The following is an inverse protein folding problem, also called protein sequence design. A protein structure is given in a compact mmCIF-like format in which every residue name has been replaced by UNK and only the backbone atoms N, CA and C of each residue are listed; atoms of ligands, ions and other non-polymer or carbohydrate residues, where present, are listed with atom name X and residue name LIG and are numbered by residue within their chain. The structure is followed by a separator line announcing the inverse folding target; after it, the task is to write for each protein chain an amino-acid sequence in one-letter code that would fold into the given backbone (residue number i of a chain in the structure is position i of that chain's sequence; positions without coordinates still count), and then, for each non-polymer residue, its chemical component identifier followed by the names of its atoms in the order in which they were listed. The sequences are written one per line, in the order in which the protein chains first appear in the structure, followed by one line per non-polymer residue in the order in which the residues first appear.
data_IF_337152414875
#
_entry.id   IF_337152414875
#
_cell.length_a   1.000
_cell.length_b   1.000
_cell.length_c   1.000
_cell.angle_alpha   90.00
_cell.angle_beta   90.00
_cell.angle_gamma   90.00
#
_symmetry.space_group_name_H-M   'P 1'
#
loop_
_entity.id
_entity.type
_entity.pdbx_description
1 polymer ?
#
# COMPACT_ATOMS: atom_id res chain seq x y z
N UNK A 1 26.22 4.41 7.74
CA UNK A 1 26.53 3.31 7.02
C UNK A 1 26.92 2.47 8.20
N UNK A 2 28.29 2.89 8.91
CA UNK A 2 28.91 1.98 9.45
C UNK A 2 28.52 1.13 10.73
N UNK A 3 27.18 1.45 11.18
CA UNK A 3 26.38 0.47 11.84
C UNK A 3 25.72 -0.62 11.54
N UNK A 4 25.73 -0.43 10.27
CA UNK A 4 24.81 -1.96 9.31
C UNK A 4 25.96 -2.60 8.57
N UNK A 5 26.24 -4.26 8.30
CA UNK A 5 26.61 -4.83 7.66
C UNK A 5 25.94 -6.08 7.13
N UNK A 6 26.03 -6.79 6.06
CA UNK A 6 25.89 -8.27 5.51
C UNK A 6 24.43 -7.51 4.51
N UNK A 7 24.54 -5.98 4.04
CA UNK A 7 23.73 -5.49 3.24
C UNK A 7 23.34 -6.26 2.00
N UNK A 8 22.17 -6.61 1.99
CA UNK A 8 21.79 -7.56 0.66
C UNK A 8 20.96 -6.32 0.01
N UNK A 9 20.38 -6.10 -1.32
CA UNK A 9 19.43 -6.06 -2.12
C UNK A 9 18.61 -6.77 -2.13
N UNK A 10 17.38 -6.96 -1.76
CA UNK A 10 15.98 -7.59 -1.63
C UNK A 10 14.75 -6.70 -2.33
N UNK A 11 14.95 -5.49 -3.08
CA UNK A 11 14.12 -5.29 -4.05
C UNK A 11 14.22 -3.81 -4.48
N UNK A 12 13.57 -3.41 -5.59
CA UNK A 12 13.60 -2.29 -6.38
C UNK A 12 12.13 -2.34 -6.41
N UNK A 13 11.88 -0.37 -6.01
CA UNK A 13 10.33 -0.30 -6.46
C UNK A 13 10.50 0.95 -6.89
N UNK A 14 9.43 1.52 -6.97
CA UNK A 14 9.38 2.90 -7.63
C UNK A 14 9.62 4.10 -6.94
N UNK A 15 9.76 4.04 -5.54
CA UNK A 15 9.95 4.72 -4.34
C UNK A 15 11.68 4.57 -4.12
N UNK A 16 12.43 3.56 -4.52
CA UNK A 16 13.53 3.31 -4.42
C UNK A 16 14.57 2.02 -3.98
N UNK A 17 15.13 1.71 -3.40
CA UNK A 17 15.37 0.54 -3.28
C UNK A 17 15.80 0.05 -2.32
N UNK A 18 15.43 -1.56 -1.70
CA UNK A 18 15.40 -1.88 -0.46
C UNK A 18 16.29 -2.49 -0.18
N UNK A 19 17.23 -2.65 1.09
CA UNK A 19 18.05 -3.78 1.41
C UNK A 19 17.39 -4.28 2.54
N UNK A 20 17.79 -5.39 2.59
CA UNK A 20 18.23 -6.38 3.96
C UNK A 20 19.71 -5.87 4.53
N UNK A 21 19.74 -5.62 5.94
CA UNK A 21 20.37 -5.43 6.28
C UNK A 21 20.95 -5.95 7.86
N UNK A 22 22.13 -5.92 8.72
CA UNK A 22 22.00 -6.70 10.03
C UNK A 22 22.61 -5.32 10.59
N UNK A 23 21.44 -4.79 11.53
CA UNK A 23 21.80 -3.73 12.27
C UNK A 23 23.25 -4.41 13.85
N UNK A 24 24.42 -3.77 13.70
CA UNK A 24 25.61 -4.62 14.39
C UNK A 24 25.73 -3.94 15.94
N UNK A 25 24.77 -3.14 16.09
CA UNK A 25 24.83 -2.83 17.88
C UNK A 25 23.38 -3.85 18.53
N UNK A 26 22.32 -4.34 17.60
CA UNK A 26 21.73 -4.84 18.17
C UNK A 26 21.14 -6.20 17.75
N UNK A 27 22.60 -6.76 16.62
CA UNK A 27 21.75 -8.12 16.00
C UNK A 27 20.85 -8.56 14.88
N UNK A 28 20.44 -7.23 15.09
CA UNK A 28 18.91 -7.83 14.53
C UNK A 28 18.82 -7.21 13.05
N UNK A 29 17.72 -8.05 12.32
CA UNK A 29 17.73 -7.77 10.86
C UNK A 29 16.91 -6.99 10.65
N UNK A 30 17.48 -6.24 10.08
CA UNK A 30 16.32 -4.98 9.10
C UNK A 30 16.21 -4.46 7.82
N UNK A 31 15.18 -3.98 7.65
CA UNK A 31 15.18 -3.16 5.61
C UNK A 31 15.43 -1.35 6.06
N UNK A 32 16.30 -1.70 5.07
CA UNK A 32 17.13 0.05 4.56
C UNK A 32 16.35 0.22 3.54
N UNK A 33 15.83 0.98 3.51
CA UNK A 33 14.76 1.81 1.99
C UNK A 33 15.76 3.14 2.01
N UNK A 34 16.11 3.12 0.59
CA UNK A 34 17.13 3.64 -0.12
C UNK A 34 15.86 5.07 -0.82
N UNK A 35 15.94 6.09 -0.81
CA UNK A 35 14.93 7.14 -1.03
C UNK A 35 15.50 7.26 -2.54
N UNK A 36 14.98 7.73 -3.17
CA UNK A 36 15.59 8.58 -4.45
C UNK A 36 15.39 10.16 -4.09
N UNK A 37 16.58 10.90 -4.65
CA UNK A 37 16.50 12.32 -4.18
C UNK A 37 16.54 12.99 -5.88
N UNK A 38 16.18 12.70 -6.65
CA UNK A 38 16.92 12.65 -8.14
C UNK A 38 16.68 14.08 -8.56
N UNK A 39 15.98 14.60 -8.12
CA UNK A 39 14.90 15.97 -8.70
C UNK A 39 14.84 17.49 -7.35
N UNK A 40 15.57 16.94 -6.38
CA UNK A 40 15.51 17.60 -5.08
C UNK A 40 16.52 18.69 -5.09
N UNK A 41 17.22 19.23 -6.37
CA UNK A 41 18.59 20.30 -5.74
C UNK A 41 18.70 20.81 -4.73
N UNK A 42 17.96 21.25 -3.80
CA UNK A 42 17.73 21.94 -2.52
C UNK A 42 18.14 20.53 -0.92
N UNK A 43 17.38 19.12 -1.89
CA UNK A 43 17.88 18.36 -0.31
C UNK A 43 16.55 17.47 -0.27
N UNK A 44 16.28 17.04 1.23
CA UNK A 44 14.63 16.62 1.39
C UNK A 44 13.67 17.39 1.74
N UNK A 45 12.93 16.94 0.80
CA UNK A 45 11.39 18.65 0.61
C UNK A 45 11.13 18.10 2.59
N UNK A 46 10.39 19.43 2.62
CA UNK A 46 9.81 19.59 3.81
C UNK A 46 8.48 18.89 4.17
N UNK A 47 7.50 18.63 3.25
CA UNK A 47 6.78 17.58 3.02
C UNK A 47 6.97 16.18 2.89
N UNK A 48 8.23 15.36 2.87
CA UNK A 48 9.03 14.57 3.10
C UNK A 48 8.66 14.29 4.59
N UNK A 49 10.26 15.36 4.84
CA UNK A 49 9.96 15.04 6.66
C UNK A 49 8.94 15.71 7.62
N UNK A 50 7.97 15.99 7.00
CA UNK A 50 6.92 15.91 7.34
C UNK A 50 6.17 14.74 7.68
N UNK A 51 6.52 14.14 6.83
CA UNK A 51 5.21 12.50 6.69
C UNK A 51 6.30 11.69 6.99
N UNK A 52 7.65 11.89 7.12
CA UNK A 52 8.43 10.77 7.76
C UNK A 52 8.17 10.70 9.59
N UNK A 53 7.97 12.07 9.78
CA UNK A 53 7.98 12.59 11.30
C UNK A 53 6.91 11.73 12.01
N UNK A 54 5.54 11.86 11.10
CA UNK A 54 4.48 11.04 11.17
C UNK A 54 4.43 9.65 11.45
N UNK A 55 5.28 8.87 10.57
CA UNK A 55 5.71 7.84 10.35
C UNK A 55 6.18 7.14 11.48
N UNK A 56 7.01 8.09 11.90
CA UNK A 56 7.74 7.10 13.18
C UNK A 56 7.08 6.90 14.38
N UNK A 57 6.31 8.72 14.71
CA UNK A 57 5.26 8.62 15.63
C UNK A 57 4.32 7.10 15.67
N UNK A 58 3.78 6.30 14.81
CA UNK A 58 3.39 5.00 14.47
C UNK A 58 3.99 3.92 15.50
N UNK A 59 3.12 3.75 16.05
CA UNK A 59 3.51 2.50 17.09
C UNK A 59 2.32 1.36 17.27
N UNK A 60 2.31 0.58 16.37
CA UNK A 60 1.22 -0.33 16.41
C UNK A 60 1.75 -1.76 16.10
N UNK A 61 1.52 -2.75 16.27
CA UNK A 61 1.60 -4.34 16.39
C UNK A 61 1.37 -4.55 14.96
N UNK A 62 0.51 -4.30 14.33
CA UNK A 62 0.04 -4.28 12.82
C UNK A 62 0.78 -3.12 11.85
N UNK A 63 1.87 -2.45 12.23
CA UNK A 63 1.81 -1.26 11.66
C UNK A 63 3.99 -1.64 11.55
N UNK A 64 4.62 -1.60 10.46
CA UNK A 64 5.79 -1.82 10.27
C UNK A 64 6.31 -1.13 11.12
N UNK A 65 7.39 -0.87 11.99
CA UNK A 65 8.26 0.31 12.77
C UNK A 65 9.15 0.87 12.41
N UNK A 66 9.36 1.87 11.68
CA UNK A 66 9.82 3.08 11.20
C UNK A 66 11.05 3.29 12.47
N UNK A 67 12.42 2.32 12.53
CA UNK A 67 13.02 2.04 13.79
C UNK A 67 14.61 3.79 13.52
N UNK A 68 15.00 4.04 12.18
CA UNK A 68 15.60 5.45 12.74
C UNK A 68 15.38 5.79 11.11
N UNK A 69 16.12 7.11 10.84
CA UNK A 69 16.23 7.97 9.40
C UNK A 69 17.74 8.65 9.87
N UNK A 70 18.31 7.56 8.46
CA UNK A 70 19.70 8.22 7.84
C UNK A 70 19.92 9.14 6.70
N UNK A 71 20.44 10.23 6.91
CA UNK A 71 21.06 10.68 6.14
C UNK A 71 22.88 10.48 5.29
N UNK A 72 22.95 9.61 4.37
CA UNK A 72 24.62 9.35 4.23
C UNK A 72 24.70 9.74 2.41
N UNK A 73 25.95 10.52 2.40
CA UNK A 73 26.09 10.94 0.92
C UNK A 73 24.98 10.98 0.23
N UNK A 74 24.52 12.42 0.59
CA UNK A 74 23.16 12.83 0.02
C UNK A 74 22.04 11.70 -0.23
N UNK A 75 22.11 10.85 0.30
CA UNK A 75 21.11 9.80 0.06
C UNK A 75 20.06 9.83 1.15
N UNK A 76 18.60 9.52 1.46
CA UNK A 76 18.16 9.28 2.69
C UNK A 76 17.88 8.11 2.65
N UNK A 77 17.94 7.77 4.17
CA UNK A 77 17.87 6.03 4.46
C UNK A 77 16.78 5.92 5.07
N UNK A 78 15.31 5.61 5.19
CA UNK A 78 14.45 4.73 6.37
C UNK A 78 14.97 3.44 6.59
N UNK A 79 15.03 3.36 8.07
CA UNK A 79 15.57 1.99 8.52
C UNK A 79 13.78 1.18 9.12
N UNK A 80 13.58 0.02 8.74
CA UNK A 80 12.57 -0.38 9.29
C UNK A 80 12.80 -1.68 9.86
N UNK A 81 12.10 -2.09 10.86
CA UNK A 81 12.21 -3.50 11.42
C UNK A 81 11.90 -4.67 10.03
N UNK A 82 12.38 -5.84 10.12
CA UNK A 82 12.54 -6.96 8.63
C UNK A 82 11.77 -7.85 9.31
N UNK A 83 10.75 -7.82 8.15
CA UNK A 83 9.71 -8.99 8.23
C UNK A 83 10.30 -9.61 6.88
N UNK A 84 10.05 -11.32 7.04
CA UNK A 84 11.08 -12.34 5.75
C UNK A 84 10.13 -12.39 4.76
N UNK A 85 8.93 -12.01 4.32
CA UNK A 85 7.91 -12.17 3.59
C UNK A 85 6.23 -11.12 2.90
N UNK A 86 6.16 -11.11 1.96
CA UNK A 86 4.93 -10.00 1.52
C UNK A 86 3.46 -11.10 1.90
N UNK A 87 2.68 -10.68 1.80
CA UNK A 87 1.35 -11.65 1.70
C UNK A 87 1.12 -11.90 0.26
N UNK A 88 1.66 -11.24 -0.84
CA UNK A 88 1.56 -11.65 -2.63
C UNK A 88 2.36 -12.90 -2.18
N UNK A 89 3.28 -12.93 -1.27
CA UNK A 89 4.83 -14.15 -2.03
C UNK A 89 3.68 -15.58 -1.26
N UNK A 90 3.33 -14.91 0.14
CA UNK A 90 2.43 -16.54 0.79
C UNK A 90 1.36 -16.67 -0.21
N UNK A 91 0.36 -15.92 -0.55
CA UNK A 91 -0.63 -16.51 -1.82
C UNK A 91 -0.08 -17.19 -2.46
N UNK A 92 0.93 -16.79 -3.57
CA UNK A 92 1.91 -17.29 -4.35
C UNK A 92 2.22 -18.89 -4.14
N UNK A 93 2.84 -19.18 -3.29
CA UNK A 93 3.63 -20.57 -2.60
C UNK A 93 1.92 -21.13 -2.40
N UNK A 94 0.95 -20.69 -1.86
CA UNK A 94 -0.27 -21.62 -0.94
C UNK A 94 -0.92 -22.30 -2.33
N UNK A 95 -0.56 -21.35 -3.68
CA UNK A 95 -1.54 -21.45 -5.06
C UNK A 95 -3.25 -21.60 -5.03
N UNK A 96 -3.68 -21.05 -3.69
CA UNK A 96 -5.04 -21.02 -3.31
C UNK A 96 -5.46 -20.28 -2.06
N UNK A 97 -6.84 -20.64 -1.94
CA UNK A 97 -7.44 -19.44 -0.47
C UNK A 97 -6.42 -20.35 0.57
N UNK A 98 -6.14 -19.43 1.27
CA UNK A 98 -5.60 -19.13 2.53
C UNK A 98 -6.23 -19.77 3.70
N UNK A 99 -6.37 -20.35 4.66
CA UNK A 99 -6.88 -21.26 5.33
C UNK A 99 -8.07 -20.22 5.64
N UNK A 100 -9.52 -20.29 6.49
CA UNK A 100 -10.19 -19.16 6.92
C UNK A 100 -9.84 -18.99 8.42
N UNK A 101 -9.21 -19.52 9.23
CA UNK A 101 -8.67 -18.88 10.25
C UNK A 101 -7.40 -18.20 10.57
N UNK A 102 -6.38 -17.92 9.72
CA UNK A 102 -5.47 -17.51 9.10
C UNK A 102 -5.91 -16.21 8.38
N UNK A 103 -6.81 -16.02 7.42
CA UNK A 103 -7.73 -14.74 6.80
C UNK A 103 -8.74 -14.25 7.82
N UNK A 104 -8.98 -14.70 8.90
CA UNK A 104 -9.55 -13.73 9.72
C UNK A 104 -8.88 -12.85 10.81
N UNK A 105 -7.80 -13.88 11.30
CA UNK A 105 -6.64 -13.86 11.84
C UNK A 105 -6.25 -11.84 11.32
N UNK A 106 -5.63 -12.74 9.71
CA UNK A 106 -5.28 -11.37 9.44
C UNK A 106 -6.39 -9.85 9.09
N UNK A 107 -7.42 -9.85 8.37
CA UNK A 107 -8.32 -8.55 8.48
C UNK A 107 -8.39 -8.84 9.41
N UNK A 108 -8.40 -8.95 10.94
CA UNK A 108 -9.03 -8.72 12.22
C UNK A 108 -7.07 -7.56 12.51
N UNK A 109 -6.48 -8.11 12.27
CA UNK A 109 -5.01 -6.84 12.55
C UNK A 109 -4.83 -6.06 11.40
N UNK A 110 -5.34 -6.01 10.25
CA UNK A 110 -5.23 -5.24 9.42
C UNK A 110 -6.03 -3.97 9.54
N UNK A 111 -7.59 -4.64 9.85
CA UNK A 111 -8.33 -3.43 10.55
C UNK A 111 -8.30 -2.39 11.61
N UNK A 112 -7.61 -3.48 12.39
CA UNK A 112 -6.79 -2.57 13.60
C UNK A 112 -5.93 -1.70 13.25
N UNK A 113 -4.95 -1.93 12.54
CA UNK A 113 -3.55 -1.62 11.94
C UNK A 113 -3.86 0.19 11.41
N UNK A 114 -4.95 -0.76 10.19
CA UNK A 114 -5.66 0.74 9.55
C UNK A 114 -6.46 1.54 10.51
N UNK A 115 -7.33 1.20 11.55
CA UNK A 115 -7.95 1.97 12.67
C UNK A 115 -7.15 3.20 12.93
N UNK A 116 -6.47 2.38 13.66
CA UNK A 116 -5.52 2.87 14.25
C UNK A 116 -4.47 4.30 13.76
N UNK A 117 -4.11 4.06 12.37
CA UNK A 117 -3.65 4.81 11.53
C UNK A 117 -4.12 5.95 11.37
N UNK A 118 -5.93 6.10 11.15
CA UNK A 118 -6.81 6.64 10.63
C UNK A 118 -7.39 7.80 11.61
N UNK A 119 -6.70 7.07 13.02
CA UNK A 119 -6.51 7.72 14.19
C UNK A 119 -5.78 8.60 14.23
N UNK A 120 -5.17 8.40 13.69
CA UNK A 120 -3.53 9.49 13.51
C UNK A 120 -3.87 10.21 12.37
N UNK A 121 -4.85 10.14 11.51
CA UNK A 121 -4.73 11.42 10.28
C UNK A 121 -3.89 10.80 9.38
N UNK A 122 -3.49 9.19 9.30
CA UNK A 122 -2.62 8.87 8.61
C UNK A 122 -3.24 7.97 7.56
N UNK A 123 -3.15 8.27 5.99
CA UNK A 123 -3.89 7.09 5.14
C UNK A 123 -2.65 6.15 4.16
N UNK A 124 -2.94 5.15 4.19
CA UNK A 124 -2.10 4.32 3.69
C UNK A 124 -1.83 4.76 1.94
N UNK A 125 -3.64 4.72 1.35
CA UNK A 125 -3.28 5.07 0.08
C UNK A 125 -2.97 3.96 -1.03
N UNK A 126 -1.87 3.06 -0.87
CA UNK A 126 -1.28 1.57 -1.55
C UNK A 126 -1.68 0.68 -0.88
N UNK A 127 -2.30 0.12 -0.30
CA UNK A 127 -2.78 -1.44 -0.05
C UNK A 127 -2.65 -2.51 -1.02
N UNK A 128 -2.02 -2.98 -0.81
CA UNK A 128 -2.09 -4.45 -1.95
C UNK A 128 -1.20 -5.66 -1.24
N UNK A 129 -1.42 -7.04 -1.45
CA UNK A 129 -0.66 -7.60 -0.81
C UNK A 129 0.76 -7.45 -0.52
N UNK A 130 1.78 -7.19 -1.65
CA UNK A 130 2.80 -6.49 -1.61
C UNK A 130 3.30 -5.66 -0.66
N UNK A 131 2.35 -4.76 -0.25
CA UNK A 131 3.03 -3.84 0.87
C UNK A 131 2.37 -4.46 2.10
N UNK A 132 1.89 -5.67 2.32
CA UNK A 132 1.60 -6.52 3.48
C UNK A 132 2.36 -7.51 4.12
N UNK A 133 3.13 -7.53 4.71
CA UNK A 133 4.35 -8.08 5.34
C UNK A 133 3.65 -9.02 6.67
N UNK A 134 4.34 -10.78 6.22
CA UNK A 134 3.61 -12.03 7.38
C UNK A 134 5.00 -11.85 7.99
N UNK A 135 4.99 -12.57 8.91
CA UNK A 135 6.13 -13.64 9.81
C UNK A 135 5.48 -14.88 10.21
N UNK A 136 6.46 -16.05 10.52
CA UNK A 136 6.30 -17.33 10.40
C UNK A 136 4.97 -17.62 12.13
N UNK A 137 5.01 -16.49 13.21
CA UNK A 137 3.92 -16.39 14.11
C UNK A 137 3.01 -16.08 13.79
N UNK A 138 2.53 -15.36 12.59
CA UNK A 138 1.26 -15.66 12.06
C UNK A 138 0.57 -13.88 12.05
N UNK A 139 1.71 -13.19 12.81
CA UNK A 139 1.41 -11.15 12.53
C UNK A 139 1.78 -10.99 10.95
N UNK A 140 0.93 -10.60 10.68
CA UNK A 140 0.59 -8.97 9.44
C UNK A 140 0.86 -7.65 9.89
N UNK A 141 1.35 -6.78 9.28
CA UNK A 141 1.89 -5.87 9.38
C UNK A 141 1.77 -4.72 7.74
N UNK A 142 1.19 -3.51 8.49
CA UNK A 142 1.34 -2.67 7.21
C UNK A 142 2.36 -2.06 6.49
N UNK A 143 3.06 -2.21 5.53
CA UNK A 143 4.20 -1.65 5.21
C UNK A 143 4.20 -0.51 4.01
N UNK A 144 5.28 0.06 3.70
CA UNK A 144 5.22 1.30 2.42
C UNK A 144 3.88 1.77 2.23
N UNK A 145 3.83 2.94 3.65
CA UNK A 145 3.11 3.92 3.11
C UNK A 145 3.31 4.47 2.38
N UNK A 146 2.38 5.34 1.68
CA UNK A 146 2.77 5.87 0.41
C UNK A 146 2.89 7.44 0.39
N UNK A 147 4.67 7.35 0.62
CA UNK A 147 5.51 8.44 0.94
C UNK A 147 6.11 9.09 -0.76
N UNK A 148 5.43 8.55 -1.48
CA UNK A 148 5.43 9.03 -3.16
C UNK A 148 4.77 10.19 -2.87
N UNK A 149 3.92 10.72 -2.30
CA UNK A 149 3.43 12.39 -2.34
C UNK A 149 4.57 13.14 -1.79
N UNK A 150 4.75 12.71 -0.77
CA UNK A 150 5.60 13.86 0.26
C UNK A 150 7.17 14.18 -0.64
N UNK A 151 7.36 13.30 -1.44
CA UNK A 151 8.95 13.34 -1.80
C UNK A 151 8.60 13.28 -3.50
N UNK A 152 7.36 14.42 -3.64
CA UNK A 152 6.84 14.69 -5.43
C UNK A 152 6.97 13.60 -6.20
N UNK A 153 7.17 12.51 -6.17
CA UNK A 153 7.44 11.45 -7.06
C UNK A 153 6.24 11.54 -7.97
N UNK A 154 6.10 11.39 -9.36
CA UNK A 154 4.54 11.75 -9.91
C UNK A 154 4.20 10.24 -9.73
N UNK A 155 3.20 10.23 -8.85
CA UNK A 155 2.35 8.75 -9.10
C UNK A 155 1.97 8.26 -10.65
N UNK A 156 2.55 9.10 -11.28
CA UNK A 156 2.01 8.61 -13.35
C UNK A 156 3.82 8.12 -13.77
N UNK A 157 4.49 8.12 -12.85
CA UNK A 157 5.82 7.69 -13.89
C UNK A 157 5.34 6.80 -14.61
N UNK A 158 5.22 6.44 -15.64
CA UNK A 158 5.05 5.17 -16.82
C UNK A 158 6.66 4.75 -17.06
N UNK A 159 6.96 4.08 -15.66
CA UNK A 159 8.12 3.08 -16.23
C UNK A 159 6.93 1.38 -16.52
N UNK A 160 7.44 0.69 -17.22
CA UNK A 160 7.19 -0.81 -17.06
C UNK A 160 6.41 -1.41 -16.44
N UNK A 161 6.56 -0.90 -15.07
CA UNK A 161 6.18 -1.51 -13.92
C UNK A 161 4.41 -0.99 -13.67
N UNK A 162 3.61 -2.04 -13.82
CA UNK A 162 2.32 -1.97 -14.40
C UNK A 162 2.00 -1.73 -12.76
N UNK A 163 1.60 -0.08 -12.20
CA UNK A 163 1.33 0.02 -11.36
C UNK A 163 -0.08 -0.79 -10.76
N UNK A 164 -0.37 -1.80 -10.21
CA UNK A 164 -1.46 -2.48 -9.94
C UNK A 164 -3.08 -1.79 -9.28
N UNK A 165 -3.68 -1.74 -10.30
CA UNK A 165 -5.19 -1.46 -10.40
C UNK A 165 -5.89 -1.85 -9.35
N UNK A 166 -5.54 -2.54 -9.00
CA UNK A 166 -7.02 -4.24 -8.86
C UNK A 166 -7.15 -3.73 -7.17
N UNK A 167 -6.70 -3.33 -6.65
CA UNK A 167 -7.04 -2.74 -5.41
C UNK A 167 -8.05 -1.11 -4.68
N UNK A 168 -7.49 -0.73 -5.93
CA UNK A 168 -8.24 0.65 -5.98
C UNK A 168 -9.53 1.13 -6.00
N UNK A 169 -9.63 2.14 -5.09
CA UNK A 169 -11.45 2.69 -4.58
C UNK A 169 -11.97 3.46 -5.64
N UNK A 170 -13.02 3.00 -6.47
CA UNK A 170 -13.56 3.55 -7.60
C UNK A 170 -13.56 5.21 -7.79
N UNK A 171 -13.51 5.95 -6.64
CA UNK A 171 -13.71 6.98 -6.37
C UNK A 171 -12.24 7.45 -6.88
N UNK A 172 -11.23 6.80 -6.58
CA UNK A 172 -9.69 7.18 -6.96
C UNK A 172 -9.87 7.01 -8.29
N UNK A 173 -10.69 6.39 -9.37
CA UNK A 173 -10.37 5.69 -10.57
C UNK A 173 -11.30 7.01 -11.34
N UNK A 174 -12.34 7.37 -10.65
CA UNK A 174 -13.25 8.64 -10.95
C UNK A 174 -12.74 9.83 -11.04
N UNK A 175 -11.59 10.10 -10.46
CA UNK A 175 -10.38 11.15 -10.44
C UNK A 175 -10.79 12.18 -9.11
N UNK A 176 -11.35 11.52 -7.99
CA UNK A 176 -11.83 12.35 -6.89
C UNK A 176 -10.53 12.53 -6.28
N UNK A 177 -10.47 14.13 -6.41
CA UNK A 177 -9.05 15.35 -5.56
C UNK A 177 -9.24 14.87 -4.26
N UNK A 178 -9.69 14.44 -3.32
CA UNK A 178 -10.58 14.71 -1.94
C UNK A 178 -10.84 13.00 -1.76
N UNK A 179 -10.15 12.34 -1.00
CA UNK A 179 -10.51 11.09 -0.70
C UNK A 179 -10.51 10.56 0.84
N UNK A 180 -11.36 9.98 1.75
CA UNK A 180 -10.99 9.14 2.92
C UNK A 180 -10.94 8.14 3.56
N UNK A 181 -10.68 7.88 4.71
CA UNK A 181 -10.45 6.65 4.81
C UNK A 181 -10.98 5.28 4.10
N UNK A 182 -12.22 5.20 3.63
CA UNK A 182 -12.63 4.65 2.85
C UNK A 182 -11.87 3.67 1.65
N UNK A 183 -10.82 4.27 1.21
CA UNK A 183 -10.34 3.96 0.21
C UNK A 183 -9.04 2.98 0.44
N UNK A 184 -8.68 2.89 2.13
CA UNK A 184 -8.39 1.83 2.74
C UNK A 184 -8.77 0.39 2.88
N UNK A 185 -10.11 1.29 3.25
CA UNK A 185 -11.24 -0.36 3.54
C UNK A 185 -11.21 -0.92 2.11
N UNK A 186 -11.72 0.20 1.14
CA UNK A 186 -11.91 -0.91 -0.08
C UNK A 186 -10.61 -1.45 -0.65
N UNK A 187 -9.27 -0.91 -0.30
CA UNK A 187 -8.59 -1.83 -0.64
C UNK A 187 -8.26 -3.38 0.36
N UNK A 188 -8.70 -2.91 1.92
CA UNK A 188 -8.32 -4.27 2.42
C UNK A 188 -9.65 -5.41 2.21
N UNK A 189 -11.21 -4.84 1.94
CA UNK A 189 -12.00 -5.12 1.21
C UNK A 189 -11.10 -6.41 0.13
N UNK A 190 -10.58 -6.11 -1.14
CA UNK A 190 -10.15 -6.68 -1.94
C UNK A 190 -9.40 -7.77 -1.62
N UNK A 191 -8.72 -7.53 -0.65
CA UNK A 191 -7.41 -7.96 -0.21
C UNK A 191 -8.02 -9.30 0.44
N UNK A 192 -9.09 -8.97 1.17
CA UNK A 192 -9.52 -9.97 2.13
C UNK A 192 -10.63 -10.81 0.98
N UNK A 193 -11.03 -10.57 0.16
CA UNK A 193 -11.61 -11.37 -1.12
C UNK A 193 -10.68 -12.59 -1.66
N UNK A 194 -9.80 -11.84 -1.98
CA UNK A 194 -8.11 -12.37 -2.47
C UNK A 194 -7.62 -13.71 -1.91
N UNK A 195 -7.64 -13.27 -0.58
CA UNK A 195 -6.91 -14.29 0.32
C UNK A 195 -7.94 -15.84 0.58
N UNK A 196 -9.26 -15.18 0.49
CA UNK A 196 -10.30 -16.12 1.02
C UNK A 196 -10.73 -16.76 -0.49
N UNK A 197 -10.42 -16.04 -1.13
CA UNK A 197 -11.10 -17.53 -2.69
C UNK A 197 -9.91 -17.84 -3.17
N UNK A 198 -8.90 -17.05 -3.14
CA UNK A 198 -7.43 -17.20 -3.64
C UNK A 198 -7.45 -17.16 -5.39
N UNK A 199 -8.13 -16.00 -5.48
CA UNK A 199 -8.50 -15.06 -6.83
C UNK A 199 -8.57 -13.72 -6.80
N UNK A 200 -7.91 -12.71 -7.62
CA UNK A 200 -8.21 -11.43 -7.52
C UNK A 200 -9.34 -10.95 -7.99
N UNK A 201 -10.09 -10.23 -6.75
CA UNK A 201 -11.84 -9.52 -7.11
C UNK A 201 -11.86 -9.19 -8.61
N UNK A 202 -10.90 -8.12 -8.79
CA UNK A 202 -10.73 -6.94 -9.76
C UNK A 202 -9.78 -6.90 -10.50
N UNK A 203 -9.58 -8.00 -11.48
CA UNK A 203 -8.06 -7.87 -12.28
C UNK A 203 -8.53 -7.07 -13.28
N UNK A 204 -8.13 -5.59 -13.13
CA UNK A 204 -8.46 -4.83 -14.81
C UNK A 204 -7.28 -4.69 -14.96
N UNK A 205 -7.10 -4.63 -15.88
CA UNK A 205 -5.75 -4.30 -17.16
C UNK A 205 -5.78 -2.44 -17.69
N UNK A 206 -6.82 -1.99 -17.40
CA UNK A 206 -6.58 -0.31 -17.53
C UNK A 206 -7.59 0.23 -16.20
N UNK A 207 -7.60 1.28 -16.26
CA UNK A 207 -8.54 1.96 -14.80
C UNK A 207 -9.86 1.92 -15.20
N UNK A 208 -10.57 2.22 -16.59
CA UNK A 208 -11.40 1.68 -17.12
C UNK A 208 -11.82 0.56 -17.01
N UNK A 209 -11.41 -0.70 -17.29
CA UNK A 209 -11.42 -1.76 -16.95
C UNK A 209 -11.89 -1.91 -16.11
N UNK A 210 -10.79 -1.53 -14.89
CA UNK A 210 -10.56 -1.96 -13.20
C UNK A 210 -12.10 -1.85 -13.34
N UNK A 211 -12.61 -0.51 -13.84
CA UNK A 211 -14.16 0.55 -12.72
C UNK A 211 -14.86 -0.83 -13.57
N UNK A 212 -14.82 -0.69 -14.78
CA UNK A 212 -15.75 -1.72 -15.47
C UNK A 212 -16.17 -2.89 -14.66
N UNK A 213 -15.05 -3.27 -14.19
CA UNK A 213 -15.52 -4.54 -13.03
C UNK A 213 -15.75 -4.67 -12.24
N UNK A 214 -15.65 -3.58 -11.23
CA UNK A 214 -16.41 -3.01 -9.87
C UNK A 214 -17.58 -3.03 -10.57
N UNK A 215 -18.02 -2.18 -11.49
CA UNK A 215 -19.47 -1.51 -12.11
C UNK A 215 -20.25 -2.86 -12.45
N UNK A 216 -19.63 -4.14 -12.77
CA UNK A 216 -20.73 -5.31 -13.17
C UNK A 216 -20.84 -6.22 -12.16
N UNK A 217 -19.94 -6.30 -11.10
CA UNK A 217 -19.91 -6.67 -9.78
C UNK A 217 -21.57 -6.07 -8.70
N UNK A 218 -21.29 -5.03 -8.78
CA UNK A 218 -22.07 -4.04 -7.57
C UNK A 218 -22.87 -3.43 -8.53
N UNK A 219 -22.91 -3.55 -9.47
CA UNK A 219 -23.81 -2.22 -10.43
C UNK A 219 -23.47 -0.70 -10.53
N UNK A 220 -23.88 0.09 -11.92
CA UNK A 220 -23.31 0.80 -12.14
C UNK A 220 -23.82 2.32 -10.80
N UNK A 221 -23.45 2.63 -10.47
CA UNK A 221 -23.50 3.77 -9.35
C UNK A 221 -24.73 4.77 -10.02
N UNK A 222 -26.12 5.25 -9.45
CA UNK A 222 -26.53 5.88 -9.65
C UNK A 222 -26.68 6.59 -8.12
N UNK A 223 -27.68 7.53 -8.46
CA UNK A 223 -27.51 9.03 -7.27
C UNK A 223 -28.25 8.18 -5.94
N UNK A 224 -29.03 7.51 -6.35
CA UNK A 224 -29.86 6.68 -4.52
C UNK A 224 -28.44 6.01 -3.82
N UNK A 225 -26.89 5.20 -4.76
CA UNK A 225 -26.51 4.17 -4.60
C UNK A 225 -25.54 5.36 -3.96
N UNK A 226 -24.83 5.58 -4.47
CA UNK A 226 -23.85 7.35 -4.35
C UNK A 226 -24.02 8.41 -4.78
N UNK A 227 -24.65 9.01 -4.00
CA UNK A 227 -24.63 10.56 -4.60
C UNK A 227 -23.52 11.60 -4.73
N UNK A 228 -24.06 12.17 -5.73
CA UNK A 228 -22.66 12.66 -6.28
C UNK A 228 -21.81 12.33 -7.21
N UNK A 229 -21.85 10.62 -7.55
CA UNK A 229 -20.46 9.87 -8.47
C UNK A 229 -20.83 10.22 -9.30
N UNK A 230 -21.70 11.10 -10.08
CA UNK A 230 -22.09 11.75 -11.40
C UNK A 230 -21.22 13.05 -11.85
N UNK A 231 -20.72 14.04 -10.72
CA UNK A 231 -19.90 14.61 -10.43
C UNK A 231 -18.33 14.87 -10.89
N UNK A 232 -17.75 13.06 -10.17
CA UNK A 232 -16.66 12.98 -10.26
C UNK A 232 -15.93 13.09 -11.91
N UNK A 233 -14.52 13.87 -11.74
CA UNK A 233 -14.33 14.32 -12.90
C UNK A 233 -14.58 13.05 -14.10
N UNK A 234 -13.85 12.14 -13.81
CA UNK A 234 -13.73 10.97 -14.93
C UNK A 234 -15.13 10.10 -15.00
N UNK A 235 -16.14 10.35 -14.74
CA UNK A 235 -17.29 9.64 -14.68
C UNK A 235 -17.74 10.37 -15.86
N UNK A 236 -18.27 9.25 -16.59
CA UNK A 236 -18.96 9.78 -18.14
C UNK A 236 -20.56 9.19 -17.99
N UNK A 237 -21.32 9.79 -18.89
CA UNK A 237 -23.03 9.63 -18.89
C UNK A 237 -23.09 8.19 -19.53
N UNK A 238 -22.18 8.33 -20.78
CA UNK A 238 -21.87 6.86 -21.54
C UNK A 238 -21.44 5.65 -20.96
N UNK A 239 -21.25 5.91 -19.61
CA UNK A 239 -21.11 4.48 -18.91
C UNK A 239 -22.11 3.46 -19.18
N UNK A 240 -21.94 2.16 -19.54
CA UNK A 240 -22.61 0.97 -19.68
C UNK A 240 -22.91 0.97 -17.95
N UNK A 241 -24.47 0.65 -18.20
CA UNK A 241 -25.49 0.62 -16.78
C UNK A 241 -25.79 -0.43 -16.86
N UNK A 242 -24.71 -1.62 -15.55
CA UNK A 242 -24.95 -3.05 -15.16
C UNK A 242 -26.15 -2.45 -13.57
N UNK A 243 -26.80 -3.89 -14.15
CA UNK A 243 -27.42 -3.87 -12.41
C UNK A 243 -26.67 -4.39 -11.36
N UNK A 244 -26.83 -4.22 -9.96
CA UNK A 244 -25.93 -4.96 -9.44
C UNK A 244 -26.44 -6.45 -8.93
N UNK A 245 -25.28 -7.14 -8.89
CA UNK A 245 -25.62 -8.69 -8.63
C UNK A 245 -25.81 -8.93 -7.02
N UNK A 246 -27.25 -9.71 -7.13
CA UNK A 246 -27.48 -10.22 -5.54
C UNK A 246 -26.46 -10.81 -4.56
#
# INVERSE_FOLDING_TARGET
MENFSRVEKIGEGTYGVVYKATDRVTGKEIALKKIKLENEPEGVPSTALREISVLRELRHPAVVQLLDVLLADNKLFLVFEFLHMDLKRLMDITKGPLRLDLVKSYLRQLLEGVAYCHAQRVLHRDLKPQNLLVDAAGSIKLADFGLARAFGIPVRAYTHEVVTLWYRAPEILLGAKFYSTAVDVWSLACIYAEMASGRTLFPGDSEIDQLFRVFRALGTPGERVWAGARRLPEYRAAFPRWPARP
#
